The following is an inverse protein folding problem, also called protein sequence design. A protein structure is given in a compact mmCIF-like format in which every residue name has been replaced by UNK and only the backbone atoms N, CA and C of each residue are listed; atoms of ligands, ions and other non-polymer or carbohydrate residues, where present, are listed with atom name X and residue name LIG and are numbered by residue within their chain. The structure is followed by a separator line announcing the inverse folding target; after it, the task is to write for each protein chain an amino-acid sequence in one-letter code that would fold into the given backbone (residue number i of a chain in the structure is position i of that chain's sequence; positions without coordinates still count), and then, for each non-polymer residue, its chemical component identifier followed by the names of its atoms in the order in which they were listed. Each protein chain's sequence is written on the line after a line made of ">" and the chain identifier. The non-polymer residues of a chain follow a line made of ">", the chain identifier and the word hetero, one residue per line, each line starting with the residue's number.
data_IF_242503937544
#
_entry.id   IF_242503937544
#
_cell.length_a   1.000
_cell.length_b   1.000
_cell.length_c   1.000
_cell.angle_alpha   90.00
_cell.angle_beta   90.00
_cell.angle_gamma   90.00
#
_symmetry.space_group_name_H-M   'P 1'
#
loop_
_entity.id
_entity.type
_entity.pdbx_description
1 polymer ?
#
# COMPACT_ATOMS: atom_id res chain seq x y z
N UNK A 1 -1.88 -17.84 -25.48
CA UNK A 1 -0.80 -17.25 -25.45
C UNK A 1 -0.86 -15.71 -25.92
N UNK A 2 0.10 -14.91 -25.14
CA UNK A 2 -0.05 -12.97 -25.61
C UNK A 2 1.56 -13.06 -26.02
N UNK A 3 1.18 -12.06 -27.35
CA UNK A 3 2.22 -11.89 -27.75
C UNK A 3 2.79 -10.79 -27.81
N UNK A 4 3.57 -9.75 -27.85
CA UNK A 4 4.15 -8.34 -27.81
C UNK A 4 5.04 -8.58 -28.79
N UNK A 5 5.41 -7.92 -30.29
CA UNK A 5 6.33 -8.08 -31.03
C UNK A 5 6.71 -6.45 -30.82
N UNK A 6 8.17 -5.80 -30.71
CA UNK A 6 8.54 -4.58 -31.22
C UNK A 6 7.83 -3.39 -30.71
N UNK A 7 7.39 -3.58 -29.71
CA UNK A 7 6.63 -2.62 -28.80
C UNK A 7 7.39 -1.13 -28.30
N UNK A 8 6.80 0.01 -29.25
CA UNK A 8 7.04 1.51 -28.80
C UNK A 8 6.11 1.99 -28.13
N UNK A 9 5.92 2.24 -26.52
CA UNK A 9 5.04 2.82 -26.18
C UNK A 9 5.25 3.89 -25.62
N UNK A 10 4.49 5.11 -25.77
CA UNK A 10 4.67 6.72 -25.11
C UNK A 10 3.69 7.15 -23.99
N UNK A 11 4.33 7.29 -23.31
CA UNK A 11 3.06 8.47 -22.24
C UNK A 11 3.40 9.46 -22.06
N UNK A 12 2.41 10.68 -21.76
CA UNK A 12 2.93 11.72 -21.70
C UNK A 12 4.01 12.19 -22.62
N UNK A 13 4.39 12.44 -23.55
CA UNK A 13 5.61 12.60 -24.97
C UNK A 13 6.47 11.83 -24.43
N UNK A 14 6.90 11.18 -23.59
CA UNK A 14 7.99 9.84 -23.12
C UNK A 14 7.78 8.87 -23.82
N UNK A 15 9.18 8.53 -24.54
CA UNK A 15 9.17 7.15 -25.18
C UNK A 15 9.61 6.43 -23.82
N UNK A 16 8.63 5.51 -23.49
CA UNK A 16 9.11 4.74 -22.05
C UNK A 16 9.36 3.19 -22.83
N UNK A 17 8.80 2.31 -23.26
CA UNK A 17 9.46 1.05 -24.15
C UNK A 17 10.07 1.28 -25.90
N UNK A 18 10.91 0.68 -25.94
CA UNK A 18 11.67 0.44 -27.62
C UNK A 18 11.90 -0.43 -27.89
N UNK A 19 11.25 -1.16 -28.70
CA UNK A 19 11.52 -2.51 -29.51
C UNK A 19 10.93 -3.01 -28.36
N UNK A 20 10.46 -3.45 -27.29
CA UNK A 20 9.68 -4.34 -26.56
C UNK A 20 9.44 -5.74 -26.87
N UNK A 21 9.99 -6.55 -26.63
CA UNK A 21 9.22 -7.95 -27.42
C UNK A 21 8.90 -9.05 -25.94
N UNK A 22 7.90 -9.82 -26.05
CA UNK A 22 7.90 -10.28 -24.51
C UNK A 22 6.76 -11.69 -25.59
N UNK A 23 6.72 -13.09 -25.03
CA UNK A 23 5.70 -14.08 -25.13
C UNK A 23 5.40 -14.56 -23.69
N UNK A 24 4.12 -14.79 -23.48
CA UNK A 24 3.50 -15.22 -22.44
C UNK A 24 2.53 -16.64 -23.31
N UNK A 25 3.34 -18.04 -22.62
CA UNK A 25 2.24 -18.83 -23.13
C UNK A 25 1.34 -19.26 -22.39
N UNK A 26 -0.07 -20.35 -23.15
CA UNK A 26 -0.89 -20.59 -22.13
C UNK A 26 -0.54 -21.74 -20.87
N UNK A 27 -0.82 -21.31 -19.54
CA UNK A 27 -0.36 -22.05 -18.44
C UNK A 27 0.85 -21.27 -18.00
N UNK A 28 1.23 -20.44 -18.57
CA UNK A 28 2.25 -19.87 -17.50
C UNK A 28 1.73 -18.48 -16.90
N UNK A 29 1.76 -18.52 -15.21
CA UNK A 29 1.32 -17.48 -14.42
C UNK A 29 2.62 -16.61 -13.95
N UNK A 30 2.61 -15.32 -14.30
CA UNK A 30 3.63 -14.53 -14.01
C UNK A 30 3.29 -13.26 -13.30
N UNK A 31 4.42 -12.86 -12.63
CA UNK A 31 4.92 -11.97 -11.72
C UNK A 31 5.90 -11.00 -12.20
N UNK A 32 6.09 -9.83 -12.43
CA UNK A 32 6.55 -8.83 -12.83
C UNK A 32 7.00 -8.15 -11.55
N UNK A 33 8.56 -7.64 -11.59
CA UNK A 33 9.09 -7.82 -10.24
C UNK A 33 9.79 -6.15 -11.32
N UNK A 34 10.56 -5.51 -10.80
CA UNK A 34 11.39 -4.68 -10.84
C UNK A 34 11.52 -2.64 -10.00
N UNK A 35 12.38 -2.23 -10.18
CA UNK A 35 12.45 -0.96 -9.73
C UNK A 35 11.12 -0.31 -9.99
N UNK A 36 11.19 0.98 -8.88
CA UNK A 36 9.94 1.83 -9.07
C UNK A 36 10.54 2.29 -10.40
N UNK A 37 8.95 2.79 -11.17
CA UNK A 37 9.71 3.54 -12.76
C UNK A 37 10.39 2.62 -13.68
N UNK A 38 10.03 1.34 -13.30
CA UNK A 38 10.71 0.71 -14.58
C UNK A 38 9.98 -0.04 -15.57
N UNK A 39 8.25 0.62 -15.86
CA UNK A 39 7.38 0.05 -16.63
C UNK A 39 6.19 -1.05 -16.49
N UNK A 40 6.69 -1.55 -15.10
CA UNK A 40 5.59 -2.64 -14.53
C UNK A 40 4.16 -2.60 -14.87
N UNK A 41 3.36 -0.90 -14.27
CA UNK A 41 1.99 -0.94 -14.21
C UNK A 41 2.03 -0.35 -16.00
N UNK A 42 2.61 0.14 -16.85
CA UNK A 42 2.59 0.42 -18.01
C UNK A 42 2.51 -0.69 -18.71
N UNK A 43 3.07 -1.93 -18.34
CA UNK A 43 2.98 -2.86 -19.69
C UNK A 43 1.78 -3.64 -18.87
N UNK A 44 1.01 -3.69 -17.91
CA UNK A 44 -0.36 -4.12 -17.33
C UNK A 44 -1.11 -3.71 -18.20
N UNK A 45 -0.88 -1.88 -18.04
CA UNK A 45 -1.90 -1.32 -19.17
C UNK A 45 -2.12 -1.68 -20.59
N UNK A 46 -0.50 -1.57 -21.06
CA UNK A 46 -0.02 -1.95 -22.06
C UNK A 46 -1.36 -3.17 -22.56
N UNK A 47 -1.08 -4.50 -21.91
CA UNK A 47 -1.84 -5.49 -22.21
C UNK A 47 -3.60 -5.57 -21.88
N UNK A 48 -3.72 -4.54 -20.89
CA UNK A 48 -5.20 -4.19 -20.76
C UNK A 48 -6.01 -3.51 -21.79
N UNK A 49 -5.26 -2.76 -22.53
CA UNK A 49 -5.48 -1.90 -23.65
C UNK A 49 -6.14 -0.55 -23.14
N UNK A 50 -5.45 0.14 -21.63
CA UNK A 50 -5.62 1.31 -21.62
C UNK A 50 -4.72 2.17 -21.74
N UNK A 51 -3.60 1.77 -22.24
CA UNK A 51 -2.85 2.36 -23.48
C UNK A 51 -2.75 1.81 -25.01
N UNK A 52 -2.67 2.73 -25.87
CA UNK A 52 -2.31 2.72 -27.37
C UNK A 52 -1.30 2.17 -27.47
N UNK A 53 -1.14 1.32 -27.96
CA UNK A 53 0.24 1.10 -28.70
C UNK A 53 0.68 1.41 -30.14
N UNK A 54 1.15 2.66 -30.56
CA UNK A 54 1.84 3.51 -31.69
C UNK A 54 2.16 2.58 -32.36
N UNK A 55 3.43 1.81 -31.90
CA UNK A 55 4.25 1.07 -32.81
C UNK A 55 4.38 -0.37 -32.60
N UNK A 56 4.24 -1.83 -33.03
CA UNK A 56 4.73 -2.75 -32.84
C UNK A 56 3.17 -3.29 -32.97
N UNK A 57 3.61 -4.49 -32.97
CA UNK A 57 1.80 -5.70 -32.65
C UNK A 57 1.49 -6.16 -31.16
N UNK A 58 0.59 -6.57 -30.73
CA UNK A 58 0.14 -7.27 -29.40
C UNK A 58 -0.85 -8.18 -30.03
N UNK A 59 -0.73 -9.75 -29.53
CA UNK A 59 -1.69 -10.12 -30.15
C UNK A 59 -1.86 -11.38 -28.95
N UNK A 60 -3.63 -11.81 -29.25
CA UNK A 60 -3.92 -13.01 -28.16
C UNK A 60 -4.18 -13.91 -28.89
N UNK A 61 -3.99 -15.41 -28.26
CA UNK A 61 -4.33 -16.46 -29.51
C UNK A 61 -5.87 -17.17 -28.98
N UNK A 62 -6.55 -16.19 -28.00
CA UNK A 62 -8.02 -16.30 -27.44
C UNK A 62 -8.49 -14.94 -28.25
N UNK A 63 -8.61 -14.30 -28.56
CA UNK A 63 -8.83 -12.91 -29.47
C UNK A 63 -9.10 -13.21 -31.04
N UNK A 64 -10.08 -13.65 -31.69
CA UNK A 64 -10.71 -13.68 -32.89
C UNK A 64 -11.19 -11.99 -33.49
N UNK A 65 -11.49 -11.51 -34.50
CA UNK A 65 -12.23 -10.77 -35.17
C UNK A 65 -11.04 -10.12 -36.57
N UNK A 66 -12.08 -9.47 -37.22
CA UNK A 66 -12.00 -8.78 -38.51
C UNK A 66 -10.92 -7.40 -38.44
N UNK A 67 -12.06 -6.78 -37.39
CA UNK A 67 -12.16 -5.20 -37.54
C UNK A 67 -11.25 -5.33 -35.95
N UNK A 68 -10.81 -4.04 -36.18
CA UNK A 68 -10.31 -3.32 -34.60
C UNK A 68 -11.16 -3.19 -33.34
N UNK A 69 -12.46 -2.80 -33.71
CA UNK A 69 -13.78 -2.85 -32.60
C UNK A 69 -13.62 -4.01 -32.29
N UNK A 70 -14.09 -5.22 -32.95
CA UNK A 70 -14.44 -6.28 -32.36
C UNK A 70 -13.25 -6.88 -31.32
N UNK A 71 -11.79 -6.62 -31.96
CA UNK A 71 -11.00 -7.25 -31.24
C UNK A 71 -10.62 -6.60 -29.72
N UNK A 72 -11.01 -5.45 -29.71
CA UNK A 72 -11.11 -4.39 -28.41
C UNK A 72 -12.09 -4.72 -28.00
N UNK A 73 -13.50 -4.79 -28.37
CA UNK A 73 -14.07 -5.13 -27.37
C UNK A 73 -14.06 -6.59 -26.96
N UNK A 74 -13.87 -7.50 -27.59
CA UNK A 74 -13.58 -8.94 -26.92
C UNK A 74 -12.18 -9.05 -25.88
N UNK A 75 -11.16 -8.15 -26.14
CA UNK A 75 -10.27 -7.53 -25.22
C UNK A 75 -10.49 -7.20 -24.03
N UNK A 76 -11.51 -6.50 -23.72
CA UNK A 76 -12.16 -5.57 -22.41
C UNK A 76 -13.01 -6.70 -21.74
N UNK A 77 -13.48 -8.01 -22.64
CA UNK A 77 -14.16 -9.00 -21.66
C UNK A 77 -13.58 -10.24 -21.24
N UNK A 78 -12.48 -10.51 -22.10
CA UNK A 78 -11.39 -11.17 -21.77
C UNK A 78 -9.94 -11.48 -21.21
N UNK A 79 -9.88 -9.88 -21.42
CA UNK A 79 -8.55 -9.29 -20.01
C UNK A 79 -9.15 -7.93 -19.32
N UNK A 80 -9.19 -8.73 -17.69
CA UNK A 80 -9.36 -7.96 -16.85
C UNK A 80 -8.19 -7.37 -15.98
N UNK A 81 -8.21 -6.36 -15.82
CA UNK A 81 -7.05 -5.14 -15.07
C UNK A 81 -7.83 -4.41 -13.90
N UNK A 82 -7.34 -4.73 -12.80
CA UNK A 82 -7.16 -4.55 -11.35
C UNK A 82 -5.79 -3.84 -10.66
N UNK A 83 -6.10 -2.35 -11.08
CA UNK A 83 -5.39 -1.45 -10.90
C UNK A 83 -5.10 -1.03 -9.27
N UNK A 84 -3.30 -0.84 -8.78
CA UNK A 84 -3.03 -0.86 -7.17
C UNK A 84 -4.46 -0.07 -6.49
N UNK A 85 -4.40 1.11 -7.41
CA UNK A 85 -5.74 1.90 -6.34
C UNK A 85 -6.97 2.20 -7.15
N UNK A 86 -7.59 0.49 -6.99
CA UNK A 86 -8.60 -0.17 -6.93
C UNK A 86 -9.95 0.71 -6.57
N UNK A 87 -9.94 1.34 -5.57
CA UNK A 87 -10.59 2.54 -4.97
C UNK A 87 -11.15 3.72 -5.57
N UNK A 88 -10.32 4.64 -6.00
CA UNK A 88 -10.49 5.83 -6.85
C UNK A 88 -11.37 4.92 -8.11
N UNK A 89 -10.73 3.75 -8.84
CA UNK A 89 -11.75 3.28 -9.90
C UNK A 89 -13.07 3.28 -9.18
N UNK A 90 -13.48 3.08 -8.57
CA UNK A 90 -14.92 2.07 -8.38
C UNK A 90 -15.73 3.68 -7.77
N UNK A 91 -15.00 4.48 -6.89
CA UNK A 91 -15.50 5.74 -6.40
C UNK A 91 -15.85 6.89 -7.87
N UNK A 92 -14.78 7.31 -8.30
CA UNK A 92 -14.91 7.70 -9.78
C UNK A 92 -15.64 7.07 -10.46
N UNK A 93 -16.13 6.15 -11.03
CA UNK A 93 -16.96 5.32 -11.49
C UNK A 93 -18.60 5.64 -10.79
N UNK A 94 -18.86 5.73 -9.76
CA UNK A 94 -19.51 6.28 -8.54
C UNK A 94 -20.28 7.53 -8.44
N UNK A 95 -19.67 8.38 -9.36
CA UNK A 95 -19.47 10.25 -9.68
C UNK A 95 -18.36 10.76 -8.08
N UNK A 96 -17.79 10.75 -8.65
CA UNK A 96 -16.76 12.34 -7.94
C UNK A 96 -16.32 12.88 -6.87
N UNK A 97 -16.74 11.94 -5.65
CA UNK A 97 -16.92 13.02 -4.31
C UNK A 97 -16.62 12.13 -3.02
N UNK A 98 -15.78 11.39 -3.13
CA UNK A 98 -15.21 10.73 -2.11
C UNK A 98 -14.20 11.58 -1.16
N UNK A 99 -13.40 12.70 -1.62
CA UNK A 99 -12.71 13.78 -1.14
C UNK A 99 -13.41 14.71 0.08
N UNK A 100 -14.83 14.96 -0.51
CA UNK A 100 -15.38 16.17 -0.18
C UNK A 100 -16.41 15.88 1.36
N UNK A 101 -16.88 14.35 1.07
CA UNK A 101 -17.45 13.64 1.83
C UNK A 101 -17.14 13.45 3.50
N UNK A 102 -15.63 13.00 3.21
CA UNK A 102 -14.56 12.37 4.62
C UNK A 102 -14.96 13.62 5.35
N UNK A 103 -14.78 14.77 5.09
CA UNK A 103 -14.51 16.11 5.89
C UNK A 103 -15.88 16.92 5.56
N UNK A 104 -16.69 17.21 4.90
CA UNK A 104 -17.77 18.18 4.78
C UNK A 104 -19.00 16.74 5.77
N UNK A 105 -19.55 16.76 6.65
CA UNK A 105 -20.83 16.14 7.27
C UNK A 105 -22.42 16.95 6.38
N UNK A 106 -22.12 17.14 5.21
CA UNK A 106 -22.84 17.13 4.51
C UNK A 106 -23.58 16.53 3.37
N UNK A 107 -24.94 15.93 4.02
CA UNK A 107 -25.40 15.26 3.14
C UNK A 107 -26.15 15.07 1.69
N UNK A 108 -26.46 14.02 1.26
CA UNK A 108 -27.10 13.47 0.25
C UNK A 108 -26.87 12.43 -1.06
N UNK A 109 -25.67 12.89 -1.10
CA UNK A 109 -25.13 11.72 -2.69
C UNK A 109 -24.57 10.31 -1.70
N UNK A 110 -25.55 9.33 -1.82
CA UNK A 110 -25.47 8.50 -1.55
C UNK A 110 -24.31 7.29 -1.93
N UNK A 111 -23.23 7.35 -1.02
CA UNK A 111 -22.29 6.08 -1.01
C UNK A 111 -22.79 4.53 -1.93
N UNK A 112 -22.24 4.54 -2.55
CA UNK A 112 -22.65 3.02 -3.35
C UNK A 112 -22.13 1.85 -2.23
N UNK A 113 -23.49 1.25 -2.33
CA UNK A 113 -23.29 -0.53 -0.83
C UNK A 113 -22.57 -0.96 -2.56
N UNK A 114 -22.10 -2.40 -1.48
CA UNK A 114 -21.27 -3.19 -2.68
C UNK A 114 -22.04 -3.91 -3.50
N UNK A 115 -23.44 -4.25 -2.63
CA UNK A 115 -24.15 -4.76 -3.62
C UNK A 115 -24.48 -3.91 -5.09
N UNK A 116 -24.29 -2.59 -4.72
CA UNK A 116 -24.62 -1.63 -6.44
C UNK A 116 -23.66 -1.61 -7.01
N UNK A 117 -22.33 -1.88 -6.66
CA UNK A 117 -20.67 -1.96 -7.59
C UNK A 117 -20.75 -3.48 -8.13
N UNK A 118 -21.18 -4.59 -7.34
CA UNK A 118 -21.01 -5.78 -8.39
C UNK A 118 -22.24 -5.56 -9.25
N UNK A 119 -23.49 -4.67 -9.39
CA UNK A 119 -24.20 -4.61 -10.39
C UNK A 119 -25.25 -5.91 -10.60
N UNK A 120 -25.30 -6.97 -9.57
CA UNK A 120 -26.07 -8.47 -9.51
C UNK A 120 -26.69 -8.24 -8.60
N UNK A 121 -27.80 -8.93 -8.40
CA UNK A 121 -28.83 -9.49 -7.73
C UNK A 121 -27.99 -10.63 -6.56
N UNK A 122 -28.15 -10.46 -5.51
CA UNK A 122 -26.98 -11.01 -3.97
C UNK A 122 -27.35 -12.95 -4.51
N UNK A 123 -28.70 -13.15 -5.33
CA UNK A 123 -28.90 -14.62 -5.43
C UNK A 123 -27.87 -15.48 -6.62
N UNK A 124 -27.73 -14.13 -7.49
CA UNK A 124 -26.35 -14.61 -8.56
C UNK A 124 -25.11 -14.59 -7.87
N UNK A 125 -25.02 -13.39 -6.75
CA UNK A 125 -23.47 -14.09 -6.16
C UNK A 125 -23.34 -15.36 -5.40
N UNK A 126 -24.30 -15.30 -4.67
CA UNK A 126 -24.43 -16.69 -3.83
C UNK A 126 -24.40 -18.04 -4.95
N UNK A 127 -24.54 -17.68 -6.09
CA UNK A 127 -24.48 -19.10 -7.44
C UNK A 127 -23.45 -19.26 -8.31
N UNK A 128 -22.40 -18.14 -7.63
CA UNK A 128 -20.60 -18.04 -8.11
C UNK A 128 -20.51 -19.81 -7.00
N UNK A 129 -19.63 -20.75 -7.63
CA UNK A 129 -18.98 -22.06 -6.91
C UNK A 129 -17.55 -21.08 -6.06
N UNK A 130 -17.74 -20.23 -5.40
CA UNK A 130 -16.41 -19.66 -4.72
C UNK A 130 -16.23 -20.18 -3.33
N UNK A 131 -15.42 -20.81 -3.21
CA UNK A 131 -15.36 -21.28 -1.82
C UNK A 131 -15.40 -20.44 -0.46
N UNK A 132 -16.23 -20.79 0.75
CA UNK A 132 -16.46 -19.77 1.87
C UNK A 132 -15.58 -19.06 2.42
N UNK A 133 -14.33 -19.33 2.45
CA UNK A 133 -14.01 -18.20 3.02
C UNK A 133 -13.71 -16.91 1.80
N UNK A 134 -14.05 -17.08 1.01
CA UNK A 134 -13.88 -15.79 -0.05
C UNK A 134 -15.39 -15.46 0.04
N UNK A 135 -16.76 -16.03 0.49
CA UNK A 135 -18.10 -14.96 0.90
C UNK A 135 -17.52 -13.67 0.93
N UNK A 136 -18.28 -12.84 0.48
CA UNK A 136 -18.56 -11.19 0.54
C UNK A 136 -20.24 -11.35 1.13
N UNK A 137 -20.82 -12.26 1.54
CA UNK A 137 -22.28 -11.99 1.80
C UNK A 137 -22.35 -11.22 2.99
N UNK A 138 -21.55 -10.85 4.06
CA UNK A 138 -21.27 -10.18 5.11
C UNK A 138 -21.48 -8.48 4.45
N UNK A 139 -20.95 -8.38 3.00
CA UNK A 139 -20.16 -6.79 2.85
C UNK A 139 -21.32 -6.01 1.75
N UNK A 140 -21.85 -7.29 1.47
CA UNK A 140 -22.77 -6.33 0.41
C UNK A 140 -24.59 -5.23 1.20
N UNK A 141 -24.25 -5.41 1.89
CA UNK A 141 -25.13 -3.83 1.97
C UNK A 141 -23.98 -3.08 3.48
N UNK A 142 -23.00 -2.82 3.01
CA UNK A 142 -21.57 -2.30 3.49
C UNK A 142 -21.32 -0.68 2.62
N UNK A 143 -21.33 0.10 2.82
CA UNK A 143 -20.71 1.26 2.13
C UNK A 143 -19.61 0.97 1.28
N UNK A 144 -18.71 1.08 0.51
CA UNK A 144 -17.72 0.68 -0.20
C UNK A 144 -16.42 1.38 0.47
N UNK A 145 -16.88 2.37 1.16
CA UNK A 145 -16.09 3.39 1.89
C UNK A 145 -15.52 2.76 3.03
N UNK A 146 -16.40 1.96 4.11
CA UNK A 146 -16.44 0.99 5.27
C UNK A 146 -15.55 0.30 5.21
N UNK A 147 -14.95 -0.44 3.96
CA UNK A 147 -14.64 -1.46 3.65
C UNK A 147 -12.95 -1.55 3.72
N UNK A 148 -12.73 -2.79 4.23
CA UNK A 148 -11.06 -2.76 4.55
C UNK A 148 -10.13 -2.79 3.05
N UNK A 149 -9.24 -2.42 2.81
CA UNK A 149 -8.63 -2.39 1.30
C UNK A 149 -8.99 -4.07 0.66
N UNK A 150 -8.29 -5.25 1.78
CA UNK A 150 -7.98 -6.57 1.36
C UNK A 150 -10.03 -6.85 0.98
N UNK A 151 -10.66 -6.31 1.56
CA UNK A 151 -12.25 -6.69 1.45
C UNK A 151 -12.68 -5.88 0.10
N UNK A 152 -12.08 -4.65 -0.29
CA UNK A 152 -12.66 -4.00 -1.96
C UNK A 152 -12.03 -4.75 -2.41
N UNK A 153 -10.78 -5.36 -2.56
CA UNK A 153 -10.03 -6.04 -3.63
C UNK A 153 -10.81 -7.28 -3.54
N UNK A 154 -11.12 -7.83 -2.29
CA UNK A 154 -11.80 -8.85 -2.97
C UNK A 154 -13.38 -9.16 -3.81
N UNK A 155 -13.99 -7.80 -3.27
CA UNK A 155 -14.85 -7.62 -4.40
C UNK A 155 -14.70 -7.10 -5.47
N UNK A 156 -13.90 -6.29 -6.28
CA UNK A 156 -13.35 -5.80 -7.09
C UNK A 156 -13.02 -7.42 -7.98
N UNK A 157 -12.31 -8.33 -7.51
CA UNK A 157 -12.13 -9.85 -8.40
C UNK A 157 -13.41 -10.34 -8.45
N UNK A 158 -14.42 -10.22 -7.59
CA UNK A 158 -15.76 -10.95 -7.75
C UNK A 158 -16.41 -10.25 -9.04
N UNK A 159 -16.70 -9.01 -9.00
CA UNK A 159 -17.19 -8.36 -9.68
C UNK A 159 -16.88 -8.30 -11.36
N UNK A 160 -15.36 -8.52 -11.66
CA UNK A 160 -14.47 -9.03 -12.31
C UNK A 160 -15.21 -10.41 -12.82
N UNK A 161 -15.20 -11.50 -12.09
CA UNK A 161 -15.89 -12.66 -12.37
C UNK A 161 -17.19 -12.73 -12.69
N UNK A 162 -18.22 -12.02 -11.96
CA UNK A 162 -19.66 -11.97 -12.13
C UNK A 162 -19.97 -11.23 -13.66
N UNK A 163 -19.37 -10.53 -14.29
CA UNK A 163 -19.38 -10.12 -15.83
C UNK A 163 -19.17 -11.34 -16.69
N UNK A 164 -17.86 -11.98 -16.44
CA UNK A 164 -17.56 -12.78 -17.67
C UNK A 164 -16.38 -13.54 -17.21
N UNK A 165 -16.11 -14.87 -16.99
CA UNK A 165 -14.84 -15.12 -16.25
C UNK A 165 -13.69 -14.86 -17.50
N UNK A 166 -12.77 -14.01 -16.99
CA UNK A 166 -11.42 -13.68 -18.12
C UNK A 166 -10.70 -14.99 -18.48
N UNK A 167 -9.84 -14.71 -20.10
CA UNK A 167 -9.19 -15.64 -20.13
C UNK A 167 -7.94 -14.89 -19.30
N UNK A 168 -7.68 -13.80 -18.72
CA UNK A 168 -6.36 -13.37 -18.31
C UNK A 168 -6.72 -12.09 -17.41
N UNK A 169 -6.41 -11.97 -16.38
CA UNK A 169 -6.76 -11.39 -14.57
C UNK A 169 -4.92 -10.81 -14.90
N UNK A 170 -4.89 -9.04 -14.95
CA UNK A 170 -3.83 -8.72 -14.82
C UNK A 170 -4.13 -7.88 -13.16
N UNK A 171 -2.79 -8.06 -12.17
CA UNK A 171 -3.22 -7.38 -11.00
C UNK A 171 -2.18 -6.66 -10.61
N UNK A 172 -2.25 -5.71 -10.51
CA UNK A 172 -1.45 -4.17 -9.68
C UNK A 172 -1.08 -4.17 -8.53
N UNK A 173 -0.18 -4.85 -7.92
CA UNK A 173 0.39 -4.49 -6.58
C UNK A 173 -1.05 -5.49 -5.96
N UNK A 174 -1.56 -6.50 -5.62
CA UNK A 174 -3.10 -7.47 -5.89
C UNK A 174 -2.50 -6.65 -3.73
N UNK A 175 -1.11 -7.36 -3.51
CA UNK A 175 -1.07 -7.53 -2.15
C UNK A 175 -0.80 -6.51 -1.06
N UNK A 176 -0.72 -5.09 -1.64
CA UNK A 176 -0.60 -3.57 -1.02
C UNK A 176 -1.23 -3.44 0.06
N UNK A 177 -1.26 -3.18 1.07
CA UNK A 177 -2.03 -2.54 2.57
C UNK A 177 -2.66 -3.67 3.20
N UNK A 178 -2.69 -5.62 2.76
CA UNK A 178 -2.68 -6.58 3.10
C UNK A 178 -2.47 -6.62 4.37
N UNK A 179 -2.98 -7.05 5.49
CA UNK A 179 -2.38 -8.15 6.48
C UNK A 179 -1.94 -9.61 5.91
N UNK A 180 -1.71 -10.09 6.92
CA UNK A 180 -0.88 -11.43 6.54
C UNK A 180 -2.22 -12.19 6.69
N UNK A 181 -2.99 -12.32 7.03
CA UNK A 181 -3.99 -13.21 6.33
C UNK A 181 -5.39 -13.02 5.43
N UNK A 182 -5.13 -12.03 5.45
CA UNK A 182 -6.12 -11.29 4.08
C UNK A 182 -5.28 -11.81 2.73
N UNK A 183 -3.88 -11.65 2.71
CA UNK A 183 -2.92 -12.01 1.80
C UNK A 183 -3.35 -13.54 1.84
N UNK A 184 -2.84 -14.39 2.70
CA UNK A 184 -2.87 -15.45 2.58
C UNK A 184 -4.49 -15.98 1.78
N UNK A 185 -5.49 -15.07 1.95
CA UNK A 185 -6.75 -15.66 1.51
C UNK A 185 -7.07 -15.76 0.09
N UNK A 186 -6.26 -14.15 -0.41
CA UNK A 186 -6.07 -13.49 -1.24
C UNK A 186 -5.54 -15.02 -2.54
N UNK A 187 -4.18 -14.83 -1.83
CA UNK A 187 -3.48 -16.09 -2.88
C UNK A 187 -4.10 -17.12 -2.96
N UNK A 188 -5.02 -17.80 -2.31
CA UNK A 188 -5.31 -18.92 -2.32
C UNK A 188 -6.69 -18.41 -3.33
N UNK A 189 -7.29 -17.62 -3.27
CA UNK A 189 -8.31 -17.03 -4.25
C UNK A 189 -7.71 -17.28 -5.67
N UNK A 190 -6.52 -16.23 -5.93
CA UNK A 190 -6.05 -15.95 -6.85
C UNK A 190 -5.21 -17.92 -7.65
N UNK A 191 -4.86 -18.53 -6.95
CA UNK A 191 -4.99 -20.12 -6.98
C UNK A 191 -6.14 -20.94 -7.30
N UNK A 192 -7.22 -20.43 -6.68
CA UNK A 192 -8.35 -21.05 -7.44
C UNK A 192 -8.99 -20.90 -8.46
N UNK A 193 -9.07 -19.43 -8.75
CA UNK A 193 -9.53 -18.78 -9.93
C UNK A 193 -8.33 -19.47 -11.25
N UNK A 194 -7.38 -19.41 -11.05
CA UNK A 194 -6.58 -20.12 -11.71
C UNK A 194 -6.40 -21.68 -12.61
N UNK A 195 -6.80 -22.33 -11.29
CA UNK A 195 -6.52 -23.36 -11.09
C UNK A 195 -8.25 -23.91 -11.73
N UNK A 196 -8.98 -23.43 -11.39
CA UNK A 196 -10.61 -24.28 -11.10
C UNK A 196 -11.45 -23.50 -13.10
N UNK A 197 -10.79 -22.20 -12.75
CA UNK A 197 -11.57 -21.38 -14.29
C UNK A 197 -10.17 -21.42 -15.21
N UNK A 198 -9.43 -21.96 -15.29
CA UNK A 198 -8.09 -21.64 -15.99
C UNK A 198 -8.01 -20.29 -16.52
N UNK A 199 -8.05 -19.27 -15.60
CA UNK A 199 -7.61 -17.89 -15.46
C UNK A 199 -6.03 -17.43 -15.75
N UNK A 200 -5.62 -17.15 -16.68
CA UNK A 200 -3.86 -16.62 -16.81
C UNK A 200 -3.88 -16.05 -16.05
N UNK A 201 -3.02 -16.04 -14.44
CA UNK A 201 -2.99 -15.11 -13.98
C UNK A 201 -1.36 -13.99 -14.28
N UNK A 202 -1.37 -13.17 -14.53
CA UNK A 202 0.11 -11.56 -14.38
C UNK A 202 -0.38 -10.74 -13.28
N UNK A 203 0.43 -10.69 -12.40
CA UNK A 203 0.70 -9.83 -11.19
C UNK A 203 1.72 -8.99 -11.33
N UNK A 204 1.56 -7.82 -10.86
CA UNK A 204 3.37 -6.84 -10.56
C UNK A 204 3.31 -6.73 -9.32
N UNK A 205 4.14 -7.17 -8.12
CA UNK A 205 4.30 -7.53 -7.03
C UNK A 205 5.83 -7.40 -6.78
N UNK A 206 6.21 -7.10 -4.98
CA UNK A 206 7.42 -6.93 -4.68
C UNK A 206 7.69 -8.09 -3.92
N UNK A 207 6.78 -8.95 -3.10
CA UNK A 207 6.78 -9.67 -2.24
C UNK A 207 7.48 -10.57 -2.77
N UNK A 208 7.71 -11.84 -1.67
CA UNK A 208 8.27 -13.21 -1.88
C UNK A 208 7.22 -14.42 -1.63
N UNK A 209 5.77 -13.56 -0.45
CA UNK A 209 5.20 -14.13 -0.75
C UNK A 209 3.78 -14.64 -1.44
N UNK A 210 3.84 -15.05 -3.04
CA UNK A 210 2.71 -15.40 -4.40
C UNK A 210 2.25 -16.95 -4.24
N UNK A 211 0.90 -16.12 -5.01
CA UNK A 211 -0.08 -17.55 -5.11
C UNK A 211 0.99 -18.76 -5.55
N UNK A 212 0.85 -19.72 -4.97
CA UNK A 212 1.35 -21.06 -5.52
C UNK A 212 1.15 -21.38 -7.28
N UNK A 213 0.24 -21.07 -8.00
CA UNK A 213 -0.08 -21.03 -9.95
C UNK A 213 1.53 -19.84 -10.02
N UNK A 214 1.82 -18.95 -9.31
CA UNK A 214 2.84 -17.80 -10.19
C UNK A 214 4.05 -19.13 -10.64
N UNK A 215 4.45 -18.92 -11.42
CA UNK A 215 5.11 -20.29 -12.17
C UNK A 215 6.48 -19.17 -13.11
N UNK A 216 6.47 -18.18 -13.51
CA UNK A 216 7.11 -17.70 -14.24
C UNK A 216 7.55 -15.87 -13.49
N UNK A 217 8.73 -15.41 -13.38
CA UNK A 217 9.08 -13.97 -13.11
C UNK A 217 9.66 -13.35 -14.23
N UNK A 218 8.94 -12.32 -14.67
CA UNK A 218 10.08 -11.16 -15.27
C UNK A 218 10.18 -9.43 -14.51
N UNK A 219 11.57 -9.69 -14.88
CA UNK A 219 12.15 -8.57 -13.86
C UNK A 219 12.33 -7.63 -15.26
N UNK A 220 11.90 -6.61 -14.73
CA UNK A 220 11.99 -5.30 -15.68
C UNK A 220 13.31 -4.20 -15.25
N UNK A 221 13.73 -3.43 -15.42
CA UNK A 221 14.47 -2.33 -15.24
C UNK A 221 14.50 -1.35 -16.08
N UNK A 222 14.51 -0.21 -16.59
CA UNK A 222 14.82 0.56 -17.51
C UNK A 222 13.54 1.01 -18.41
N UNK A 223 12.56 0.13 -18.52
CA UNK A 223 11.20 -0.37 -19.49
C UNK A 223 11.66 -1.00 -20.27
N UNK A 224 13.10 -2.53 -20.04
CA UNK A 224 13.28 -3.42 -20.80
C UNK A 224 13.36 -4.59 -19.95
N UNK A 225 13.90 -5.69 -20.38
CA UNK A 225 13.46 -6.79 -19.48
C UNK A 225 14.89 -6.84 -19.49
N UNK A 226 15.17 -7.51 -18.17
CA UNK A 226 16.75 -7.72 -17.66
C UNK A 226 16.68 -8.93 -17.43
N UNK A 227 15.48 -10.02 -17.10
CA UNK A 227 15.59 -11.22 -16.92
C UNK A 227 13.98 -11.87 -16.27
N UNK A 228 14.01 -12.96 -17.56
CA UNK A 228 13.48 -13.90 -17.08
C UNK A 228 13.76 -15.46 -16.46
N UNK A 229 12.57 -15.64 -15.38
CA UNK A 229 12.96 -17.11 -14.71
C UNK A 229 12.23 -17.20 -14.38
N UNK A 230 12.17 -18.76 -14.27
CA UNK A 230 11.33 -19.69 -13.61
C UNK A 230 11.42 -19.87 -12.11
N UNK A 231 9.88 -19.52 -11.41
CA UNK A 231 10.04 -19.47 -9.93
C UNK A 231 10.23 -20.86 -9.69
N UNK A 232 11.49 -20.64 -8.62
CA UNK A 232 11.14 -21.90 -8.12
C UNK A 232 10.50 -21.80 -6.79
N UNK A 233 9.63 -23.09 -6.21
CA UNK A 233 8.78 -23.42 -5.07
C UNK A 233 9.73 -22.60 -3.61
N UNK A 234 8.80 -21.65 -3.62
CA UNK A 234 9.58 -20.65 -2.42
C UNK A 234 9.14 -21.50 -1.05
N UNK A 235 10.77 -21.66 -1.11
CA UNK A 235 10.21 -22.74 0.77
C UNK A 235 9.94 -21.32 1.71
N UNK A 236 8.66 -22.15 2.51
CA UNK A 236 8.17 -21.00 3.45
C UNK A 236 9.63 -20.58 4.34
N UNK A 237 9.69 -19.36 4.51
CA UNK A 237 9.92 -18.44 5.16
C UNK A 237 9.34 -18.41 6.91
N UNK A 238 10.16 -19.02 7.71
CA UNK A 238 9.69 -19.36 8.87
C UNK A 238 9.90 -18.14 10.02
N UNK A 239 8.53 -17.62 10.43
CA UNK A 239 8.61 -16.88 10.79
C UNK A 239 9.56 -16.92 12.23
N UNK A 240 10.32 -15.99 12.47
CA UNK A 240 11.41 -16.06 13.64
C UNK A 240 10.45 -15.90 15.15
N UNK A 241 10.25 -17.03 15.64
CA UNK A 241 9.93 -16.81 17.44
C UNK A 241 10.03 -16.07 18.02
N UNK A 242 9.74 -15.25 18.62
CA UNK A 242 9.82 -14.07 19.85
C UNK A 242 11.06 -14.17 20.51
N UNK A 243 12.53 -13.30 20.82
CA UNK A 243 12.83 -13.49 21.07
C UNK A 243 12.69 -12.36 22.44
N UNK A 244 12.22 -12.75 23.77
CA UNK A 244 12.24 -11.61 24.62
C UNK A 244 13.50 -10.46 24.89
N UNK A 245 13.20 -9.54 25.21
CA UNK A 245 14.39 -8.38 25.24
C UNK A 245 15.22 -8.70 26.89
N UNK A 246 15.90 -8.80 26.60
CA UNK A 246 17.27 -8.85 28.09
C UNK A 246 16.62 -7.34 28.74
N UNK A 247 16.03 -6.86 29.58
CA UNK A 247 15.43 -5.52 30.07
C UNK A 247 16.80 -4.96 30.34
N UNK A 248 17.49 -3.80 30.03
CA UNK A 248 18.72 -3.37 30.32
C UNK A 248 17.97 -2.63 31.77
N UNK A 249 17.68 -3.11 32.90
CA UNK A 249 16.93 -2.35 34.05
C UNK A 249 17.46 -1.31 34.91
N UNK A 250 18.66 -0.26 34.23
CA UNK A 250 19.37 0.46 34.94
C UNK A 250 19.67 1.91 34.39
N UNK A 251 18.35 2.44 33.16
CA UNK A 251 18.44 3.68 33.09
C UNK A 251 16.99 4.26 33.45
N UNK A 252 16.77 5.15 34.43
CA UNK A 252 15.10 5.71 34.89
C UNK A 252 14.99 6.71 33.33
N UNK A 253 14.22 5.97 32.55
CA UNK A 253 14.02 5.87 31.33
C UNK A 253 12.11 7.21 31.45
N UNK A 254 13.02 8.25 30.80
CA UNK A 254 11.70 9.25 30.63
C UNK A 254 10.20 8.46 30.09
N UNK A 255 9.19 8.45 30.43
CA UNK A 255 8.03 8.37 29.02
C UNK A 255 8.06 9.10 28.54
N UNK A 256 8.13 8.54 27.01
CA UNK A 256 7.37 9.49 25.82
C UNK A 256 5.95 9.47 25.56
N UNK A 257 5.15 8.61 25.62
CA UNK A 257 4.41 8.22 25.62
C UNK A 257 3.49 7.22 26.96
N UNK A 258 2.53 7.69 27.29
CA UNK A 258 1.54 6.54 28.11
C UNK A 258 0.18 6.87 27.91
N UNK A 259 -0.40 5.75 27.97
CA UNK A 259 -1.60 5.08 27.61
C UNK A 259 -2.21 4.40 28.43
N UNK A 260 -3.52 4.51 29.60
CA UNK A 260 -3.74 3.76 30.37
C UNK A 260 -5.50 3.77 30.15
N UNK A 261 -5.81 2.05 30.05
CA UNK A 261 -7.07 1.45 29.87
C UNK A 261 -7.87 2.38 28.61
N UNK A 262 -6.88 2.41 27.53
CA UNK A 262 -7.78 3.13 26.06
C UNK A 262 -8.48 2.21 25.77
N UNK A 263 -9.84 3.12 25.42
CA UNK A 263 -10.77 2.14 24.70
C UNK A 263 -11.01 2.91 23.41
N UNK A 264 -11.18 2.57 22.46
CA UNK A 264 -11.42 2.61 21.26
C UNK A 264 -12.38 2.13 20.38
N UNK A 265 -14.34 2.98 20.34
CA UNK A 265 -15.25 2.87 20.02
C UNK A 265 -16.04 3.48 19.24
N UNK A 266 -16.42 2.66 17.91
CA UNK A 266 -17.08 3.45 16.95
C UNK A 266 -18.70 3.00 17.19
N UNK A 267 -19.30 3.49 17.48
CA UNK A 267 -21.25 3.20 17.23
C UNK A 267 -21.18 1.80 18.68
N UNK A 268 -21.51 0.73 18.17
CA UNK A 268 -21.94 -0.20 19.30
C UNK A 268 -20.53 -1.47 18.93
N UNK A 269 -19.32 -0.42 18.22
CA UNK A 269 -18.17 -1.63 17.91
C UNK A 269 -16.91 -1.02 18.38
N UNK A 270 -16.06 -2.27 19.55
CA UNK A 270 -15.86 -2.17 20.23
C UNK A 270 -14.20 -2.16 19.50
N UNK A 271 -13.35 -1.58 18.81
CA UNK A 271 -12.39 -1.80 18.15
C UNK A 271 -11.30 -2.10 19.32
N UNK A 272 -10.84 -1.61 20.24
CA UNK A 272 -10.17 -2.10 21.42
C UNK A 272 -10.47 -1.16 22.91
N UNK A 273 -10.31 -2.09 23.90
CA UNK A 273 -10.22 -1.89 25.21
C UNK A 273 -9.43 -2.67 25.94
N UNK A 274 -9.57 -1.74 26.90
CA UNK A 274 -8.56 -1.97 28.27
C UNK A 274 -6.93 -1.88 27.32
N UNK A 275 -6.46 -1.32 26.98
CA UNK A 275 -5.21 -1.25 26.04
C UNK A 275 -4.56 -0.57 26.92
N UNK A 276 -3.19 -1.00 27.63
CA UNK A 276 -2.13 -0.02 28.56
C UNK A 276 -0.86 0.08 27.67
N UNK A 277 -0.18 1.08 27.52
CA UNK A 277 0.70 1.39 26.91
C UNK A 277 1.92 2.11 27.66
N UNK A 278 3.48 1.88 27.59
CA UNK A 278 4.42 2.80 27.89
C UNK A 278 5.49 3.13 27.12
N UNK A 279 5.73 3.71 26.56
CA UNK A 279 6.83 4.06 25.54
C UNK A 279 8.19 5.01 25.95
N UNK A 280 9.41 4.61 26.39
CA UNK A 280 10.23 5.50 26.50
C UNK A 280 10.88 5.79 25.54
N UNK A 281 11.89 7.23 25.90
CA UNK A 281 12.82 8.06 25.14
C UNK A 281 13.69 6.25 24.81
N UNK A 282 14.07 6.74 23.23
CA UNK A 282 14.82 6.00 22.74
C UNK A 282 14.54 4.56 22.37
N UNK A 283 12.90 3.99 22.71
CA UNK A 283 12.35 3.30 22.24
C UNK A 283 12.27 2.90 21.23
N UNK A 284 12.19 1.56 20.65
CA UNK A 284 11.90 1.28 18.94
C UNK A 284 11.34 -0.01 19.05
N UNK A 285 9.59 0.69 18.71
CA UNK A 285 8.48 -0.56 18.64
C UNK A 285 7.87 -0.78 17.23
N UNK A 286 7.67 -1.85 17.49
CA UNK A 286 6.78 -2.48 16.63
C UNK A 286 5.31 -2.71 17.06
N UNK A 287 4.15 -1.96 16.42
CA UNK A 287 3.20 -1.92 16.59
C UNK A 287 1.97 -2.83 15.57
N UNK A 288 2.17 -4.31 16.12
CA UNK A 288 1.43 -5.22 14.92
C UNK A 288 -0.30 -5.46 15.19
N UNK A 289 -0.50 -5.98 14.75
CA UNK A 289 -2.29 -6.42 14.41
C UNK A 289 -3.00 -6.44 13.18
N UNK A 290 -4.13 -6.92 13.20
CA UNK A 290 -5.16 -7.27 11.81
C UNK A 290 -5.52 -5.66 11.62
N UNK A 291 -5.87 -5.88 10.03
CA UNK A 291 -6.15 -4.55 9.64
C UNK A 291 -7.58 -4.71 10.38
N UNK A 292 -8.12 -2.88 10.47
CA UNK A 292 -9.19 -2.44 11.99
C UNK A 292 -8.86 -2.73 12.68
N UNK A 293 -7.96 -3.09 13.70
CA UNK A 293 -7.29 -3.21 14.97
C UNK A 293 -7.27 -2.24 15.89
N UNK A 294 -7.12 -0.93 15.02
CA UNK A 294 -7.07 0.62 15.63
C UNK A 294 -5.73 1.16 15.53
N UNK A 295 -5.00 0.57 15.22
CA UNK A 295 -3.12 0.74 14.92
C UNK A 295 -2.91 2.33 14.46
N UNK A 296 -3.78 2.47 13.01
CA UNK A 296 -3.65 3.74 12.78
C UNK A 296 -4.52 5.04 13.68
N UNK A 297 -5.78 4.55 14.02
CA UNK A 297 -6.63 5.54 14.89
C UNK A 297 -5.50 5.99 16.43
N UNK A 298 -4.40 4.93 16.73
CA UNK A 298 -3.71 5.29 17.63
C UNK A 298 -2.87 5.86 17.50
N UNK A 299 -2.31 5.98 16.41
CA UNK A 299 -1.34 7.00 16.01
C UNK A 299 -1.85 7.79 15.84
N UNK A 300 -3.15 8.32 15.11
CA UNK A 300 -3.71 9.70 15.00
C UNK A 300 -4.26 10.18 16.21
N UNK A 301 -4.39 9.13 17.41
CA UNK A 301 -4.52 10.17 18.98
C UNK A 301 -3.35 10.47 19.33
N UNK A 302 -2.18 9.65 19.40
CA UNK A 302 -0.84 10.10 19.61
C UNK A 302 -0.23 11.59 18.83
N UNK A 303 -0.84 11.61 17.33
CA UNK A 303 -0.21 12.47 17.11
C UNK A 303 -1.37 14.00 16.95
N UNK A 304 -2.29 13.80 17.83
CA UNK A 304 -2.79 14.63 17.82
C UNK A 304 -4.00 15.25 17.35
N UNK A 305 -4.45 14.10 16.68
CA UNK A 305 -5.25 14.70 15.17
C UNK A 305 -6.37 13.85 15.38
N UNK A 306 -6.76 13.11 16.49
CA UNK A 306 -7.99 12.35 16.47
C UNK A 306 -8.67 12.83 18.18
N UNK A 307 -10.16 13.60 17.84
CA UNK A 307 -11.04 14.23 19.14
C UNK A 307 -11.07 12.96 20.54
N UNK A 308 -11.53 12.00 20.06
CA UNK A 308 -11.60 10.78 20.96
C UNK A 308 -9.90 10.84 22.67
N UNK A 309 -9.51 11.31 21.69
CA UNK A 309 -8.15 11.44 22.23
C UNK A 309 -8.25 11.98 23.99
N UNK A 310 -8.99 13.51 23.68
CA UNK A 310 -9.19 14.26 25.20
C UNK A 310 -10.00 13.48 25.96
N UNK A 311 -10.63 12.30 25.88
CA UNK A 311 -11.46 12.00 26.43
C UNK A 311 -10.73 10.39 27.00
N UNK A 312 -9.76 10.17 26.51
CA UNK A 312 -8.71 8.91 27.31
C UNK A 312 -7.30 9.34 28.42
N UNK A 313 -6.91 8.48 29.03
CA UNK A 313 -5.91 8.55 29.35
C UNK A 313 -4.67 8.41 28.80
N UNK A 314 -3.88 9.39 28.26
CA UNK A 314 -3.05 9.72 27.62
C UNK A 314 -2.26 10.49 27.92
N UNK A 315 -1.07 10.60 28.32
CA UNK A 315 0.24 11.44 28.09
C UNK A 315 1.11 11.72 27.19
N UNK A 316 1.34 12.79 26.67
CA UNK A 316 2.65 12.99 25.88
C UNK A 316 3.41 13.83 26.36
N UNK A 317 4.81 13.32 26.24
CA UNK A 317 5.90 13.72 27.05
C UNK A 317 5.77 14.30 28.44
N UNK A 318 4.89 13.67 29.47
CA UNK A 318 4.82 13.54 30.57
C UNK A 318 3.80 14.47 31.03
N UNK A 319 2.70 14.84 29.78
CA UNK A 319 1.52 15.62 30.08
C UNK A 319 0.73 15.28 29.64
N UNK A 320 -0.49 15.40 30.64
CA UNK A 320 -2.00 14.47 30.08
C UNK A 320 -2.78 15.07 28.61
N UNK A 321 -3.10 14.73 27.96
CA UNK A 321 -3.74 15.30 26.73
C UNK A 321 -5.06 15.76 27.45
N UNK A 322 -5.36 17.14 26.80
CA UNK A 322 -6.39 18.10 27.52
C UNK A 322 -6.11 18.70 28.32
N UNK A 323 -5.10 18.90 29.09
CA UNK A 323 -4.22 19.80 30.10
C UNK A 323 -3.76 21.00 29.96
N UNK A 324 -4.12 21.80 28.79
CA UNK A 324 -3.97 23.04 28.17
C UNK A 324 -2.95 22.91 26.96
N UNK A 325 -1.92 21.85 26.67
CA UNK A 325 -1.07 22.11 25.85
C UNK A 325 -1.64 22.25 24.44
N UNK A 326 -0.99 22.69 23.68
CA UNK A 326 -1.64 23.54 22.07
C UNK A 326 -1.31 22.19 21.49
N UNK A 327 -2.30 21.74 20.49
CA UNK A 327 -1.63 20.36 19.26
C UNK A 327 -0.71 20.73 18.37
N UNK A 328 -0.02 22.23 18.52
CA UNK A 328 0.91 22.47 17.79
C UNK A 328 2.11 22.28 18.43
N UNK A 329 2.36 22.12 19.80
CA UNK A 329 3.30 21.84 20.61
C UNK A 329 3.61 20.09 20.73
N UNK A 330 2.32 19.48 20.59
CA UNK A 330 2.79 18.06 20.45
C UNK A 330 3.15 18.25 18.89
N UNK A 331 2.93 18.31 18.04
CA UNK A 331 3.24 18.46 16.53
C UNK A 331 4.22 18.72 16.34
N UNK A 332 5.47 20.17 17.26
CA UNK A 332 6.41 20.30 17.36
C UNK A 332 7.82 18.97 17.69
N UNK A 333 7.14 18.13 18.27
CA UNK A 333 7.90 17.03 18.76
C UNK A 333 7.77 15.92 18.47
N UNK A 334 6.90 15.57 17.21
CA UNK A 334 6.03 14.50 16.57
C UNK A 334 6.64 15.04 15.34
N UNK A 335 7.35 13.32 15.07
CA UNK A 335 6.91 13.72 12.93
C UNK A 335 6.18 12.47 12.41
N UNK A 336 5.29 12.15 11.97
CA UNK A 336 4.10 11.17 11.90
C UNK A 336 4.07 11.13 9.59
N UNK A 337 4.50 9.89 9.07
CA UNK A 337 4.54 9.38 7.90
C UNK A 337 3.39 8.25 8.05
N UNK A 338 2.38 8.29 7.40
CA UNK A 338 1.02 7.39 7.10
C UNK A 338 0.81 7.39 5.45
N UNK A 339 -0.33 6.64 5.84
CA UNK A 339 -0.57 6.48 4.16
C UNK A 339 -1.59 7.88 3.44
N UNK A 340 -2.47 8.72 4.09
CA UNK A 340 -3.04 9.68 4.21
C UNK A 340 -2.06 10.74 3.55
N UNK A 341 -0.45 10.50 3.58
CA UNK A 341 0.08 11.67 3.23
C UNK A 341 0.06 12.55 2.48
N UNK A 342 -0.65 12.25 1.34
CA UNK A 342 -1.12 13.01 0.04
C UNK A 342 -2.33 14.17 0.47
N UNK A 343 -3.14 13.72 1.16
CA UNK A 343 -4.28 14.53 1.67
C UNK A 343 -3.58 15.47 2.84
N UNK A 344 -2.34 15.77 3.14
CA UNK A 344 -1.94 17.00 3.94
C UNK A 344 -1.36 17.73 2.54
N UNK A 345 -1.60 17.63 1.48
CA UNK A 345 -0.48 18.21 0.23
C UNK A 345 -1.13 19.92 -0.44
N UNK A 346 -0.78 20.75 -0.05
CA UNK A 346 -1.22 22.32 -0.50
C UNK A 346 -1.10 21.88 -1.94
N UNK A 347 -2.03 22.62 -2.94
CA UNK A 347 -2.26 22.78 -4.01
C UNK A 347 -0.35 23.58 -4.93
N UNK A 348 0.12 24.54 -4.47
CA UNK A 348 1.26 25.06 -3.83
C UNK A 348 2.28 23.81 -3.84
N UNK A 349 2.07 22.95 -2.48
CA UNK A 349 3.37 21.95 -2.31
C UNK A 349 3.21 21.18 -3.50
N UNK A 350 2.25 21.15 -3.88
CA UNK A 350 2.42 19.93 -5.18
C UNK A 350 2.89 20.29 -6.47
N UNK A 351 3.19 21.84 -7.08
CA UNK A 351 3.63 22.19 -7.68
C UNK A 351 5.02 22.38 -7.43
N UNK A 352 5.52 22.64 -6.33
CA UNK A 352 7.04 22.32 -6.03
C UNK A 352 7.77 21.16 -6.50
N UNK A 353 9.26 21.32 -6.60
CA UNK A 353 9.85 20.15 -6.64
C UNK A 353 10.32 19.57 -5.41
N UNK A 354 10.16 18.00 -5.21
CA UNK A 354 10.27 17.41 -3.74
C UNK A 354 11.02 17.94 -3.04
N UNK A 355 12.54 18.37 -3.27
CA UNK A 355 13.67 19.32 -2.69
C UNK A 355 12.99 20.24 -2.25
N UNK A 356 12.23 21.52 -3.29
CA UNK A 356 11.70 22.64 -3.01
C UNK A 356 10.36 22.30 -1.38
N UNK A 357 10.00 21.35 -1.77
CA UNK A 357 9.01 21.18 -0.48
C UNK A 357 9.70 20.56 0.73
N UNK A 358 10.49 19.86 0.46
CA UNK A 358 11.29 19.69 1.54
C UNK A 358 11.73 20.85 2.29
N UNK A 359 12.69 21.76 1.84
CA UNK A 359 13.28 22.95 1.90
C UNK A 359 11.92 23.70 2.59
N UNK A 360 11.09 23.85 1.88
CA UNK A 360 9.38 24.17 1.99
C UNK A 360 9.09 24.17 4.10
N UNK A 361 9.02 22.73 4.16
CA UNK A 361 8.91 22.52 5.55
C UNK A 361 10.24 22.76 6.53
N UNK A 362 11.19 22.73 6.23
CA UNK A 362 12.69 22.61 7.09
C UNK A 362 13.58 23.70 6.57
N UNK A 363 13.15 25.29 7.45
CA UNK A 363 13.28 26.56 7.23
C UNK A 363 15.04 26.51 7.06
N UNK A 364 15.42 25.83 8.51
CA UNK A 364 16.52 25.57 9.01
C UNK A 364 17.53 24.68 8.38
N UNK A 365 17.00 23.33 7.69
CA UNK A 365 17.53 22.70 6.50
C UNK A 365 18.77 23.40 5.82
N UNK A 366 19.87 22.34 6.99
CA UNK A 366 21.51 22.81 5.69
C UNK A 366 21.38 21.71 4.01
N UNK A 367 21.97 22.71 3.34
CA UNK A 367 22.29 21.69 1.87
C UNK A 367 22.77 20.12 1.96
N UNK A 368 23.91 19.94 3.00
CA UNK A 368 24.83 19.20 3.58
C UNK A 368 24.06 17.79 3.88
N UNK A 369 22.87 18.04 4.71
CA UNK A 369 21.92 17.21 5.60
C UNK A 369 21.25 16.57 4.43
N UNK A 370 20.49 17.64 3.82
CA UNK A 370 19.77 17.15 2.80
C UNK A 370 20.46 16.09 1.46
N UNK A 371 21.76 16.73 1.10
CA UNK A 371 22.30 16.03 0.04
C UNK A 371 22.72 14.65 0.38
N UNK A 372 23.01 14.22 2.20
CA UNK A 372 23.63 13.28 2.48
C UNK A 372 21.96 12.27 2.69
N UNK A 373 20.98 12.93 2.84
CA UNK A 373 19.92 11.93 2.91
C UNK A 373 19.17 11.46 1.70
N UNK A 374 19.31 12.71 0.34
CA UNK A 374 19.03 12.57 -1.01
C UNK A 374 19.93 10.87 -1.48
N UNK A 375 21.23 10.92 -0.94
CA UNK A 375 22.36 9.92 -1.10
C UNK A 375 22.17 8.60 -0.86
N UNK A 376 21.85 9.02 -0.04
CA UNK A 376 21.32 7.54 1.12
C UNK A 376 20.14 6.71 0.75
N UNK A 377 19.37 7.59 -0.01
CA UNK A 377 18.07 6.73 -0.41
C UNK A 377 18.00 6.62 -1.52
N UNK A 378 19.28 7.09 -2.64
CA UNK A 378 19.16 7.08 -4.15
C UNK A 378 18.17 8.07 -4.89
N UNK A 379 17.64 9.07 -3.88
CA UNK A 379 17.00 9.81 -4.65
C UNK A 379 17.01 10.82 -5.24
N UNK A 380 18.23 10.83 -6.12
CA UNK A 380 18.97 12.15 -7.07
C UNK A 380 17.63 11.48 -8.11
N UNK A 381 17.19 10.79 -8.48
CA UNK A 381 15.99 10.37 -9.77
C UNK A 381 14.76 11.02 -9.78
N UNK A 382 14.45 11.60 -8.62
CA UNK A 382 13.17 12.00 -8.67
C UNK A 382 13.11 13.37 -7.70
N UNK A 383 14.51 13.64 -6.95
CA UNK A 383 13.99 14.99 -5.56
C UNK A 383 13.78 16.49 -6.86
N UNK A 384 14.52 16.75 -7.33
CA UNK A 384 14.28 17.77 -8.38
C UNK A 384 12.48 17.41 -9.30
N UNK A 385 11.88 16.64 -9.67
CA UNK A 385 10.81 16.49 -9.73
C UNK A 385 9.65 17.01 -9.39
N UNK A 386 8.93 17.97 -9.74
CA UNK A 386 7.66 18.15 -9.42
C UNK A 386 6.84 17.07 -8.17
N UNK A 387 6.17 17.59 -7.04
CA UNK A 387 5.55 16.62 -5.99
C UNK A 387 4.48 15.94 -6.88
N UNK A 388 3.67 16.60 -7.77
CA UNK A 388 2.15 15.71 -8.91
C UNK A 388 2.85 14.87 -9.50
N UNK A 389 4.40 14.66 -9.85
CA UNK A 389 5.00 13.72 -10.81
C UNK A 389 5.27 12.70 -10.14
N UNK A 390 5.74 12.02 -9.20
CA UNK A 390 5.80 11.23 -8.16
C UNK A 390 5.22 10.46 -8.35
N UNK A 391 5.48 8.90 -8.41
CA UNK A 391 4.99 7.61 -7.99
C UNK A 391 4.60 7.75 -6.61
N UNK A 392 3.58 7.13 -6.14
CA UNK A 392 3.53 6.44 -4.72
C UNK A 392 4.35 6.24 -4.06
N UNK A 393 5.78 5.35 -4.53
CA UNK A 393 6.84 5.04 -3.61
C UNK A 393 7.99 6.23 -4.25
N UNK A 394 8.34 7.12 -4.29
CA UNK A 394 8.72 8.36 -4.16
C UNK A 394 7.82 9.00 -3.81
N UNK A 395 6.91 9.91 -3.66
CA UNK A 395 6.20 9.99 -2.57
C UNK A 395 6.49 9.64 -1.32
N UNK A 396 6.05 8.61 -0.73
CA UNK A 396 6.15 8.03 0.48
C UNK A 396 8.11 8.29 0.88
N UNK A 397 8.80 8.02 -0.06
CA UNK A 397 10.33 7.93 0.25
C UNK A 397 10.38 9.56 1.00
N UNK A 398 9.83 10.30 -0.23
CA UNK A 398 10.13 12.05 0.02
C UNK A 398 9.59 12.19 1.41
N UNK A 399 8.67 12.31 1.89
CA UNK A 399 7.98 11.61 3.70
C UNK A 399 9.16 11.23 4.55
N UNK A 400 9.61 10.10 4.03
CA UNK A 400 9.62 9.62 4.99
C UNK A 400 11.41 10.36 5.19
N UNK A 401 12.31 10.71 4.01
CA UNK A 401 12.84 11.56 4.24
C UNK A 401 13.03 12.74 5.16
N UNK A 402 12.07 13.59 4.61
CA UNK A 402 11.62 14.71 5.28
C UNK A 402 11.34 14.53 6.95
N UNK A 403 10.84 13.47 7.16
CA UNK A 403 10.35 13.12 8.60
C UNK A 403 11.98 13.19 9.28
N UNK A 404 12.92 12.77 8.84
CA UNK A 404 14.26 12.18 9.24
C UNK A 404 14.77 13.36 9.13
N UNK A 405 14.64 14.46 8.48
CA UNK A 405 15.18 15.72 8.53
C UNK A 405 14.68 16.25 9.52
N UNK A 406 14.02 15.85 10.14
CA UNK A 406 13.45 17.27 11.44
C UNK A 406 13.54 16.62 12.37
N UNK A 407 14.28 16.65 13.41
CA UNK A 407 14.93 16.55 14.49
C UNK A 407 13.99 16.83 15.75
N UNK A 408 13.02 15.08 15.75
CA UNK A 408 12.05 15.23 16.23
C UNK A 408 12.59 13.82 17.51
N UNK A 409 11.29 14.15 18.87
CA UNK A 409 11.72 13.46 19.46
C UNK A 409 10.93 11.87 19.67
N UNK A 410 9.74 12.00 19.09
CA UNK A 410 8.92 10.80 18.24
C UNK A 410 8.94 10.51 16.68
N UNK A 411 8.84 9.86 16.37
CA UNK A 411 8.91 9.03 15.07
C UNK A 411 7.66 8.11 15.16
N UNK A 412 6.63 8.42 14.11
CA UNK A 412 5.19 7.44 14.40
C UNK A 412 5.98 7.34 12.28
N UNK A 413 5.57 6.04 12.11
CA UNK A 413 5.75 5.29 10.74
C UNK A 413 4.62 4.36 10.89
N UNK A 414 3.64 5.03 9.97
CA UNK A 414 2.54 3.92 9.38
C UNK A 414 3.09 3.53 8.06
N UNK A 415 3.32 1.94 8.06
CA UNK A 415 3.20 1.47 6.66
C UNK A 415 4.58 2.00 5.84
N UNK A 416 5.69 2.35 6.49
CA UNK A 416 6.46 3.15 5.74
C UNK A 416 7.67 2.40 5.19
N UNK A 417 7.36 1.10 4.42
CA UNK A 417 7.76 0.03 3.56
C UNK A 417 6.66 0.07 2.25
N UNK A 418 5.48 0.20 2.65
CA UNK A 418 4.54 1.05 1.55
C UNK A 418 4.74 1.23 0.05
N UNK A 419 4.92 0.59 -1.16
CA UNK A 419 5.20 1.09 -2.41
C UNK A 419 6.78 1.22 -2.14
N UNK A 420 7.69 0.97 -1.60
CA UNK A 420 8.67 1.05 -2.04
C UNK A 420 9.38 -0.26 -2.62
N UNK A 421 10.02 0.32 -3.62
CA UNK A 421 10.86 -1.11 -4.20
C UNK A 421 12.11 -1.72 -2.83
N UNK A 422 12.37 -2.81 -3.80
CA UNK A 422 13.50 -3.58 -2.93
C UNK A 422 14.36 -3.03 -2.61
N UNK A 423 15.31 -2.08 -3.14
CA UNK A 423 16.32 -1.13 -2.97
C UNK A 423 15.91 -0.21 -2.34
N UNK A 424 14.60 0.54 -2.44
CA UNK A 424 14.28 1.39 -1.30
C UNK A 424 14.20 0.76 0.53
N UNK A 425 13.37 0.00 0.08
CA UNK A 425 13.16 -0.85 1.81
C UNK A 425 14.62 -1.00 1.95
N UNK A 426 15.56 -2.06 1.51
CA UNK A 426 17.01 -2.11 2.45
C UNK A 426 17.97 -0.60 2.43
N UNK A 427 16.97 0.04 1.83
CA UNK A 427 17.77 1.81 2.08
C UNK A 427 17.41 2.23 3.57
N UNK A 428 15.79 1.95 3.49
CA UNK A 428 15.18 2.15 4.80
C UNK A 428 15.56 1.35 5.91
N UNK A 429 15.70 0.17 5.91
CA UNK A 429 16.04 -0.93 6.64
C UNK A 429 17.12 -0.10 7.31
N UNK A 430 17.99 0.26 6.59
CA UNK A 430 19.99 0.16 6.72
C UNK A 430 19.89 1.32 7.60
N UNK A 431 18.80 2.78 7.19
CA UNK A 431 18.67 4.23 7.82
C UNK A 431 18.31 4.10 9.24
N UNK A 432 17.22 2.79 9.59
CA UNK A 432 16.33 3.11 10.44
C UNK A 432 17.65 2.06 11.97
N UNK A 433 18.41 1.41 11.03
CA UNK A 433 19.32 0.30 11.90
C UNK A 433 20.48 1.70 12.67
N UNK A 434 20.94 2.13 11.77
CA UNK A 434 22.55 3.00 11.68
C UNK A 434 22.26 4.61 11.84
N UNK A 435 21.21 5.39 11.44
CA UNK A 435 21.57 6.33 11.34
C UNK A 435 20.34 7.30 12.11
N UNK A 436 19.54 6.72 13.01
CA UNK A 436 18.53 7.21 13.82
C UNK A 436 19.47 7.16 15.47
N UNK A 437 19.13 8.51 15.82
CA UNK A 437 19.89 8.86 16.97
C UNK A 437 19.51 8.23 18.33
N UNK A 438 20.34 7.62 19.26
CA UNK A 438 20.30 6.52 20.13
C UNK A 438 18.81 7.39 21.04
N UNK A 439 18.44 8.23 21.50
CA UNK A 439 16.99 9.23 21.86
C UNK A 439 16.02 9.41 20.85
N UNK A 440 15.97 9.36 20.26
CA UNK A 440 15.04 9.49 18.63
C UNK A 440 14.21 7.77 19.51
N UNK A 441 13.05 8.12 19.48
CA UNK A 441 11.42 7.47 19.95
C UNK A 441 11.16 6.98 18.21
N UNK A 442 10.76 5.67 18.33
CA UNK A 442 10.42 5.42 16.89
C UNK A 442 9.28 4.34 17.25
N UNK A 443 8.12 4.55 16.64
CA UNK A 443 6.60 3.84 16.77
C UNK A 443 6.73 3.59 15.63
N UNK A 444 6.63 2.14 14.94
CA UNK A 444 6.46 1.65 13.65
C UNK A 444 5.13 0.56 13.44
N UNK A 445 4.39 0.70 12.84
CA UNK A 445 3.39 -0.13 12.40
C UNK A 445 3.73 -0.99 10.93
N UNK A 446 3.89 -1.82 10.83
CA UNK A 446 4.27 -2.65 9.38
C UNK A 446 3.57 -4.21 9.12
N UNK A 447 2.47 -4.99 8.66
CA UNK A 447 1.92 -5.88 8.24
C UNK A 447 3.81 -7.31 7.96
N UNK A 448 4.58 -6.31 7.75
CA UNK A 448 5.85 -6.70 7.14
C UNK A 448 6.51 -7.78 8.43
N UNK A 449 6.52 -9.17 8.82
CA UNK A 449 7.46 -9.83 9.81
C UNK A 449 8.45 -9.66 9.49
N UNK A 450 9.34 -9.95 8.13
CA UNK A 450 10.60 -9.48 7.90
C UNK A 450 11.44 -8.30 8.12
N UNK A 451 10.60 -7.21 8.33
CA UNK A 451 11.40 -5.82 7.75
C UNK A 451 11.49 -5.38 9.54
N UNK A 452 10.67 -6.54 10.54
CA UNK A 452 10.87 -6.07 12.04
C UNK A 452 11.95 -6.78 12.87
N UNK A 453 12.82 -7.59 11.99
CA UNK A 453 13.87 -8.40 13.26
C UNK A 453 15.26 -7.85 13.43
N UNK A 454 15.44 -6.81 12.66
CA UNK A 454 16.70 -6.46 12.59
C UNK A 454 17.02 -5.14 13.01
N UNK A 455 15.35 -3.86 13.72
CA UNK A 455 15.49 -2.81 14.09
C UNK A 455 14.83 -2.42 15.31
N UNK A 456 13.64 -3.56 15.73
CA UNK A 456 13.19 -3.42 16.33
C UNK A 456 13.39 -4.19 17.79
N UNK A 457 13.49 -3.64 18.60
CA UNK A 457 13.65 -4.43 19.92
C UNK A 457 12.46 -4.81 20.80
N UNK A 458 11.55 -4.17 20.39
CA UNK A 458 9.89 -4.49 21.31
C UNK A 458 8.40 -4.62 20.34
N UNK A 459 7.81 -5.21 20.83
CA UNK A 459 6.69 -5.36 19.85
C UNK A 459 5.51 -5.17 20.84
N UNK A 460 4.68 -4.55 20.38
CA UNK A 460 3.25 -4.08 21.00
C UNK A 460 2.07 -4.69 20.14
N UNK A 461 1.45 -5.96 20.60
CA UNK A 461 0.02 -6.55 19.85
C UNK A 461 -1.29 -5.41 19.71
N UNK A 462 -1.77 -5.35 18.74
CA UNK A 462 -3.21 -4.46 18.84
C UNK A 462 -4.40 -5.38 18.62
N UNK A 463 -5.49 -5.91 19.40
CA UNK A 463 -6.96 -6.41 18.66
C UNK A 463 -6.44 -7.82 19.46
N UNK A 464 -5.77 -8.37 19.63
CA UNK A 464 -6.11 -9.63 20.59
C UNK A 464 -7.09 -9.69 22.12
N UNK A 465 -7.98 -10.17 22.29
CA UNK A 465 -8.86 -9.95 22.76
C UNK A 465 -9.18 -11.53 23.29
#
# INVERSE_FOLDING_TARGET
>A
MIEIRNAVVIKSGNKLFDNFSWTINDGEHWVITGPNGSGKTTLLELISGAIHLPHGELTFSFIDGDTWDERYTQRKRKVHYIPANAIHTVLSEAQGLYYQQRYCGMGDERIPLVMHVLGKAKNEIKSLPIPESFSIDHLLNLEVTRLSNGQLKKVLLLKALLAEIPNVLLLDYPFEGLDFDSREDLCDFIDFLATTYGVQIILVDHHHHLPKVINRKLVLNSFAIEREEAVAESLAVEVPTQNSPKSDESRSRVPVVEILELKIQYQDHIVLQNFNWTVHQGDRWALIGKNGSGKTTLFSMIFADHPMAYSQQIWLFGRRRGSGESIWDIKRRIAYVGPELVSYLSPKSIALSARDYIRSINKKLDEISLNTIVDHFAAQVFIDKPVRSLSSGELQLMAIMNCFLTEKELLLLDEPFQFLDPLQRRNLSRFLQSHLHPETTLILITHYANDLVEWTNLTKRVGEF
#
